data_IF_230511898183
#
_entry.id   IF_230511898183
#
_cell.length_a   1.000
_cell.length_b   1.000
_cell.length_c   1.000
_cell.angle_alpha   90.00
_cell.angle_beta   90.00
_cell.angle_gamma   90.00
#
_symmetry.space_group_name_H-M   'P 1'
#
loop_
_entity.id
_entity.type
_entity.pdbx_description
1 polymer ?
#
# COMPACT_ATOMS: atom_id res chain seq x y z
N UNK A 1 2.71 33.43 33.08
CA UNK A 1 1.93 33.67 31.67
C UNK A 1 3.09 34.42 31.11
N UNK A 2 3.67 33.56 29.99
CA UNK A 2 2.72 32.55 29.23
C UNK A 2 4.32 31.33 28.73
N UNK A 3 3.92 29.87 28.72
CA UNK A 3 3.56 29.01 27.82
C UNK A 3 4.53 29.10 26.50
N UNK A 4 5.91 28.16 27.05
CA UNK A 4 6.32 26.80 26.06
C UNK A 4 5.98 26.82 24.57
N UNK A 5 6.20 28.14 24.23
CA UNK A 5 5.96 27.92 22.40
C UNK A 5 7.93 26.84 22.28
N UNK A 6 7.33 25.81 22.66
CA UNK A 6 8.98 24.62 22.25
C UNK A 6 8.11 24.49 21.17
N UNK A 7 8.65 25.05 20.08
CA UNK A 7 8.86 24.83 18.48
C UNK A 7 8.70 23.54 18.02
N UNK A 8 7.77 22.72 18.23
CA UNK A 8 7.31 21.12 18.08
C UNK A 8 7.43 21.63 16.14
N UNK A 9 8.30 21.88 15.70
CA UNK A 9 8.86 21.43 14.35
C UNK A 9 8.95 20.09 14.14
N UNK A 10 7.53 19.76 14.23
CA UNK A 10 7.55 18.19 13.66
C UNK A 10 7.44 18.52 11.90
N UNK A 11 9.22 17.93 11.78
CA UNK A 11 9.46 17.72 10.56
C UNK A 11 8.39 16.49 10.02
N UNK A 12 7.55 17.24 9.29
CA UNK A 12 6.43 16.56 8.33
C UNK A 12 7.56 15.49 7.20
N UNK A 13 8.38 14.65 7.65
CA UNK A 13 8.92 14.16 6.91
C UNK A 13 7.78 13.33 5.87
N UNK A 14 7.42 13.92 4.84
CA UNK A 14 6.57 13.35 3.58
C UNK A 14 6.84 12.56 3.61
N UNK A 15 6.39 11.03 3.66
CA UNK A 15 6.75 9.72 3.42
C UNK A 15 6.44 9.37 2.23
N UNK A 16 6.82 9.69 0.83
CA UNK A 16 6.77 9.61 -0.01
C UNK A 16 6.93 8.24 -0.93
N UNK A 17 5.95 7.50 -0.89
CA UNK A 17 6.46 5.93 -1.23
C UNK A 17 6.70 5.47 -2.47
N UNK A 18 7.24 6.89 -3.21
CA UNK A 18 8.07 6.80 -4.26
C UNK A 18 9.43 6.28 -4.68
N UNK A 19 10.18 5.70 -4.96
CA UNK A 19 11.66 4.82 -4.79
C UNK A 19 12.22 6.92 -5.19
N UNK A 20 13.27 6.69 -4.50
CA UNK A 20 14.51 8.60 -4.80
C UNK A 20 14.81 8.33 -6.52
N UNK A 21 15.41 7.13 -6.77
CA UNK A 21 16.67 6.73 -8.00
C UNK A 21 15.52 5.27 -8.72
N UNK A 22 15.47 5.52 -9.54
CA UNK A 22 15.81 4.38 -10.48
C UNK A 22 16.29 3.89 -11.54
N UNK A 23 16.96 2.25 -11.68
CA UNK A 23 17.95 2.43 -12.93
C UNK A 23 17.17 2.72 -14.23
N UNK A 24 16.01 2.51 -14.03
CA UNK A 24 15.03 2.70 -15.58
C UNK A 24 13.81 3.13 -14.94
N UNK A 25 13.58 4.29 -16.00
CA UNK A 25 12.59 5.34 -16.19
C UNK A 25 10.89 4.37 -16.47
N UNK A 26 10.91 3.41 -17.40
CA UNK A 26 9.81 2.84 -17.70
C UNK A 26 10.27 1.13 -18.13
N UNK A 27 9.11 0.10 -17.08
CA UNK A 27 9.47 -0.65 -16.67
C UNK A 27 8.22 -1.37 -17.70
N UNK A 28 7.82 -2.70 -17.70
CA UNK A 28 7.30 -3.82 -18.14
C UNK A 28 6.38 -4.24 -16.81
N UNK A 29 4.81 -4.28 -17.03
CA UNK A 29 4.00 -4.37 -16.12
C UNK A 29 4.02 -5.59 -15.28
N UNK A 30 4.51 -6.84 -16.45
CA UNK A 30 4.89 -8.43 -15.98
C UNK A 30 3.60 -8.60 -15.45
N UNK A 31 3.04 -10.13 -14.98
CA UNK A 31 2.35 -10.64 -14.73
C UNK A 31 1.81 -11.00 -13.30
N UNK A 32 0.54 -10.89 -13.07
CA UNK A 32 -0.34 -10.78 -11.96
C UNK A 32 -0.59 -12.51 -11.77
N UNK A 33 -0.32 -13.37 -12.37
CA UNK A 33 -1.21 -14.15 -11.60
C UNK A 33 -0.75 -15.17 -10.76
N UNK A 34 -1.21 -16.19 -10.11
CA UNK A 34 -0.85 -16.51 -8.68
C UNK A 34 -1.54 -16.44 -7.55
N UNK A 35 -1.27 -17.16 -6.38
CA UNK A 35 -1.28 -16.76 -4.88
C UNK A 35 0.34 -15.96 -4.81
N UNK A 36 0.32 -15.13 -3.76
CA UNK A 36 1.53 -14.81 -3.25
C UNK A 36 2.73 -15.85 -2.64
N UNK A 37 3.89 -16.17 -3.09
CA UNK A 37 4.62 -16.83 -2.74
C UNK A 37 5.61 -16.46 -1.48
N UNK A 38 5.62 -15.03 -0.79
CA UNK A 38 6.59 -14.55 0.50
C UNK A 38 5.08 -13.86 0.61
N UNK A 39 5.43 -13.45 2.32
CA UNK A 39 5.11 -12.37 2.69
C UNK A 39 3.38 -12.75 2.67
N UNK A 40 3.17 -13.21 3.21
CA UNK A 40 1.76 -14.25 3.35
C UNK A 40 1.79 -14.31 5.03
N UNK A 41 2.53 -14.36 5.22
CA UNK A 41 2.41 -14.49 7.20
C UNK A 41 2.71 -13.19 7.80
N UNK A 42 2.61 -13.15 8.93
CA UNK A 42 2.79 -12.45 10.11
C UNK A 42 4.40 -12.01 10.87
N UNK A 43 5.24 -10.93 10.81
CA UNK A 43 6.06 -11.13 11.07
C UNK A 43 6.39 -9.99 12.55
N UNK A 44 5.58 -9.48 12.53
CA UNK A 44 5.74 -8.07 13.67
C UNK A 44 4.40 -8.02 14.59
N UNK A 45 3.19 -7.76 13.70
CA UNK A 45 1.86 -8.11 14.25
C UNK A 45 1.89 -8.94 15.15
N UNK A 46 0.54 -8.59 15.55
CA UNK A 46 -0.80 -10.36 16.29
C UNK A 46 -1.87 -10.31 15.03
N UNK A 47 -2.58 -9.05 14.67
CA UNK A 47 -3.10 -8.86 13.44
C UNK A 47 -2.64 -7.97 12.40
N UNK A 48 -3.56 -8.46 10.96
CA UNK A 48 -3.23 -8.23 9.79
C UNK A 48 -4.42 -7.94 8.87
N UNK A 49 -4.02 -7.15 7.72
CA UNK A 49 -4.54 -7.21 6.54
C UNK A 49 -4.04 -7.98 5.56
N UNK A 50 -5.33 -8.59 5.14
CA UNK A 50 -4.37 -9.51 3.48
C UNK A 50 -5.08 -9.37 2.67
N UNK A 51 -4.69 -9.37 1.40
CA UNK A 51 -5.25 -9.06 0.22
C UNK A 51 -6.27 -10.58 -0.27
N UNK A 52 -7.16 -10.40 -1.08
CA UNK A 52 -7.58 -11.52 -1.24
C UNK A 52 -7.49 -11.31 -3.08
N UNK A 53 -7.63 -10.29 -3.65
CA UNK A 53 -8.10 -10.18 -5.15
C UNK A 53 -6.30 -9.44 -5.34
N UNK A 54 -6.25 -9.08 -7.02
CA UNK A 54 -4.92 -8.21 -7.12
C UNK A 54 -6.14 -7.05 -8.08
N UNK A 55 -6.03 -5.86 -7.92
CA UNK A 55 -6.30 -4.93 -9.06
C UNK A 55 -4.96 -4.41 -9.90
N UNK A 56 -5.88 -4.09 -10.46
CA UNK A 56 -5.23 -2.90 -12.26
C UNK A 56 -6.12 -1.95 -12.41
N UNK A 57 -5.42 -0.80 -12.63
CA UNK A 57 -5.74 0.78 -13.14
C UNK A 57 -5.48 0.52 -14.53
N UNK A 58 -6.23 0.99 -15.03
CA UNK A 58 -5.61 1.69 -16.30
C UNK A 58 -6.56 2.85 -17.22
N UNK A 59 -5.85 4.14 -17.11
CA UNK A 59 -6.57 5.40 -17.91
C UNK A 59 -7.83 4.87 -19.22
N UNK A 60 -8.48 5.93 -19.05
CA UNK A 60 -9.59 5.78 -19.76
C UNK A 60 -9.18 6.75 -21.27
N UNK A 61 -8.59 7.22 -21.32
CA UNK A 61 -8.77 8.54 -22.11
C UNK A 61 -7.86 8.46 -23.62
N UNK A 62 -6.79 7.63 -23.20
CA UNK A 62 -5.87 7.34 -24.43
C UNK A 62 -5.86 5.92 -25.15
N UNK A 63 -5.80 7.00 -27.21
CA UNK A 63 -6.04 6.32 -28.08
C UNK A 63 -4.49 5.35 -28.38
N UNK A 64 -4.76 4.15 -29.07
CA UNK A 64 -3.61 3.48 -29.16
C UNK A 64 -2.91 3.98 -30.21
N UNK A 65 -1.38 3.93 -30.09
CA UNK A 65 0.11 4.03 -30.36
C UNK A 65 0.72 5.42 -30.22
N UNK A 66 2.19 5.54 -30.48
CA UNK A 66 3.07 6.39 -29.78
C UNK A 66 3.91 5.99 -28.87
N UNK A 67 4.54 5.16 -28.31
CA UNK A 67 4.96 4.08 -28.01
C UNK A 67 4.53 4.06 -26.21
N UNK A 68 5.40 4.31 -25.40
CA UNK A 68 5.18 4.33 -23.79
C UNK A 68 5.22 4.96 -23.52
N UNK A 69 4.11 5.88 -22.84
CA UNK A 69 3.72 7.30 -21.73
C UNK A 69 4.66 7.21 -20.69
N UNK A 70 4.59 8.72 -20.02
CA UNK A 70 5.84 9.00 -18.77
C UNK A 70 4.97 8.46 -17.51
N UNK A 71 6.02 8.08 -16.79
CA UNK A 71 5.54 7.12 -15.48
C UNK A 71 4.74 8.51 -14.39
N UNK A 72 3.63 8.32 -14.18
CA UNK A 72 3.11 9.33 -13.25
C UNK A 72 2.71 8.92 -12.00
N UNK A 73 2.29 7.02 -12.08
CA UNK A 73 2.34 7.13 -10.66
C UNK A 73 3.05 6.11 -10.29
N UNK A 74 3.63 5.48 -9.14
CA UNK A 74 4.22 4.19 -8.54
C UNK A 74 2.84 3.06 -8.03
N UNK A 75 3.46 2.10 -8.79
CA UNK A 75 2.37 1.17 -8.38
C UNK A 75 2.97 -0.61 -7.57
N UNK A 76 3.05 -0.95 -6.67
CA UNK A 76 3.04 -1.90 -6.36
C UNK A 76 2.14 -3.09 -6.29
N UNK A 77 2.79 -4.09 -7.10
CA UNK A 77 1.90 -5.36 -7.52
C UNK A 77 1.50 -6.17 -6.12
N UNK A 78 0.17 -6.38 -5.44
CA UNK A 78 -0.60 -6.67 -4.82
C UNK A 78 -0.93 -8.33 -5.41
N UNK A 79 -0.41 -9.41 -4.88
CA UNK A 79 -0.77 -10.92 -4.99
C UNK A 79 -1.94 -11.34 -4.03
N UNK A 80 -3.12 -11.82 -4.64
CA UNK A 80 -3.84 -12.80 -3.64
C UNK A 80 -2.84 -13.62 -2.62
N UNK A 81 -3.47 -13.53 -1.10
CA UNK A 81 -2.66 -13.76 -0.30
C UNK A 81 -1.37 -12.99 0.52
N UNK A 82 -1.01 -11.69 0.10
CA UNK A 82 -0.09 -10.85 0.53
C UNK A 82 -0.70 -10.05 2.06
N UNK A 83 0.13 -10.23 2.69
CA UNK A 83 0.04 -9.40 4.27
C UNK A 83 0.35 -7.96 3.78
N UNK A 84 -0.87 -6.76 3.59
CA UNK A 84 -0.60 -5.06 3.31
C UNK A 84 -0.06 -4.89 4.97
N UNK A 85 -0.65 -4.52 6.11
CA UNK A 85 -0.49 -4.23 6.99
C UNK A 85 -0.85 -5.04 8.26
N UNK A 86 -0.24 -4.95 9.43
CA UNK A 86 0.45 -5.96 10.29
C UNK A 86 -0.05 -4.30 11.90
N UNK A 87 -0.90 -5.22 13.01
CA UNK A 87 -0.91 -4.15 13.75
C UNK A 87 -0.35 -5.20 15.16
N UNK A 88 0.99 -4.87 16.30
CA UNK A 88 1.14 -5.25 17.28
C UNK A 88 0.26 -4.68 18.34
N UNK A 89 0.35 -5.08 19.87
CA UNK A 89 0.34 -4.47 20.96
C UNK A 89 -1.22 -3.83 21.06
N UNK A 90 -1.98 -4.15 20.82
CA UNK A 90 -3.56 -3.84 20.81
C UNK A 90 -4.01 -4.20 21.72
N UNK A 91 -5.41 -4.32 22.38
CA UNK A 91 -6.40 -4.70 22.86
C UNK A 91 -7.32 -4.80 21.56
N UNK A 92 -8.27 -6.62 21.54
CA UNK A 92 -8.68 -7.14 20.27
C UNK A 92 -9.34 -6.30 20.01
N UNK A 93 -10.52 -5.26 19.91
CA UNK A 93 -11.59 -4.45 19.39
C UNK A 93 -11.25 -3.30 18.48
N UNK A 94 -10.00 -2.93 18.64
CA UNK A 94 -9.67 -1.50 18.19
C UNK A 94 -8.33 -2.46 16.76
N UNK A 95 -8.08 -3.29 16.71
CA UNK A 95 -7.86 -3.90 15.46
C UNK A 95 -9.05 -3.34 14.05
N UNK A 96 -9.83 -4.76 14.80
CA UNK A 96 -11.15 -4.92 13.99
C UNK A 96 -11.80 -3.94 13.54
N UNK A 97 -11.96 -2.98 14.38
CA UNK A 97 -12.57 -1.53 13.26
C UNK A 97 -11.96 -0.76 12.59
N UNK A 98 -10.06 -0.89 13.60
CA UNK A 98 -9.08 0.01 12.57
C UNK A 98 -9.02 -0.90 11.20
N UNK A 99 -8.69 -2.50 11.39
CA UNK A 99 -8.59 -2.44 9.65
C UNK A 99 -9.92 -2.75 8.77
N UNK A 100 -11.26 -2.88 9.18
CA UNK A 100 -12.49 -2.34 8.58
C UNK A 100 -12.73 -1.50 7.67
N UNK A 101 -11.89 -0.22 8.70
CA UNK A 101 -12.15 1.35 8.20
C UNK A 101 -10.67 1.25 6.89
N UNK A 102 -9.58 0.46 7.34
CA UNK A 102 -8.37 0.56 6.46
C UNK A 102 -9.06 -0.35 4.88
N UNK A 103 -10.14 -1.68 5.40
CA UNK A 103 -10.09 -2.41 3.93
C UNK A 103 -11.18 -1.79 3.68
N UNK A 104 -11.98 -0.92 3.82
CA UNK A 104 -13.52 -0.02 3.14
C UNK A 104 -12.80 1.18 2.15
N UNK A 105 -11.04 1.55 2.51
CA UNK A 105 -10.63 2.91 1.48
C UNK A 105 -10.06 1.72 0.75
N UNK A 106 -9.30 0.53 0.49
CA UNK A 106 -8.92 -0.23 -0.63
C UNK A 106 -9.75 -0.22 -1.55
N UNK A 107 -9.20 -0.18 -2.88
CA UNK A 107 -9.75 -0.88 -4.30
C UNK A 107 -9.93 -2.57 -4.14
N UNK A 108 -9.67 -3.06 -3.21
CA UNK A 108 -9.53 -4.71 -3.35
C UNK A 108 -10.33 -5.39 -1.71
N UNK A 109 -10.71 -5.86 -2.36
CA UNK A 109 -11.62 -7.21 -0.93
C UNK A 109 -9.82 -7.77 -0.22
N UNK A 110 -10.22 -7.70 0.80
CA UNK A 110 -9.03 -7.51 1.79
C UNK A 110 -9.84 -8.23 2.89
N UNK A 111 -8.95 -9.43 3.84
CA UNK A 111 -9.49 -10.18 5.25
C UNK A 111 -8.21 -9.72 6.41
N UNK A 112 -9.52 -9.62 7.83
CA UNK A 112 -8.98 -9.44 9.11
C UNK A 112 -8.42 -10.69 9.20
N UNK A 113 -6.82 -11.08 9.74
CA UNK A 113 -6.23 -12.16 10.49
C UNK A 113 -5.81 -11.86 11.72
#
# INVERSE_FOLDING_TARGET
MSSFAVQMELRKKTITYNPKRTRFCKQHRGRMKGKSCRGNRIYFGRYALQALEPVTLRPTETRMGSGKGSPECWVSIVKPGRILYEMGEVSETVPRAAISISASKMPIRSQFI
#
